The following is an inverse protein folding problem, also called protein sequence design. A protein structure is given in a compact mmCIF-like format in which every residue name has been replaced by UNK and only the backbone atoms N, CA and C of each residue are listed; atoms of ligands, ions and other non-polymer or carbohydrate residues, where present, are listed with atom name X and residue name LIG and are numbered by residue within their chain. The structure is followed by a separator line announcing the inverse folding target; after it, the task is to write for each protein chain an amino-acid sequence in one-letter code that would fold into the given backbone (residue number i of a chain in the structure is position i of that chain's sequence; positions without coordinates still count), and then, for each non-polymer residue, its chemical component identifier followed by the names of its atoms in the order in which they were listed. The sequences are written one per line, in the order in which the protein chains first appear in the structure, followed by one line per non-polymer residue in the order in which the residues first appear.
data_IF_978540951346
#
_entry.id   IF_978540951346
#
_cell.length_a   1.000
_cell.length_b   1.000
_cell.length_c   1.000
_cell.angle_alpha   90.00
_cell.angle_beta   90.00
_cell.angle_gamma   90.00
#
_symmetry.space_group_name_H-M   'P 1'
#
loop_
_entity.id
_entity.type
_entity.pdbx_description
1 polymer ?
#
# COMPACT_ATOMS: atom_id res chain seq x y z
N UNK A 1 15.41 13.11 5.24
CA UNK A 1 14.48 13.54 4.72
C UNK A 1 13.33 14.36 5.69
N UNK A 2 12.60 15.26 4.67
CA UNK A 2 11.60 15.95 5.41
C UNK A 2 9.76 14.95 5.55
N UNK A 3 9.24 15.89 6.26
CA UNK A 3 8.16 14.91 6.87
C UNK A 3 7.04 14.90 5.12
N UNK A 4 7.36 16.28 4.61
CA UNK A 4 6.23 15.93 3.46
C UNK A 4 6.88 15.14 2.37
N UNK A 5 8.06 14.94 1.83
CA UNK A 5 8.83 13.94 1.11
C UNK A 5 8.43 12.75 1.36
N UNK A 6 8.78 12.58 2.83
CA UNK A 6 8.57 10.90 3.42
C UNK A 6 7.36 10.45 3.37
N UNK A 7 5.55 11.22 2.98
CA UNK A 7 4.59 11.54 3.04
C UNK A 7 4.33 10.73 2.17
N UNK A 8 4.89 11.30 0.68
CA UNK A 8 4.46 11.59 -0.38
C UNK A 8 5.15 9.83 -0.92
N UNK A 9 6.31 10.05 -0.18
CA UNK A 9 6.50 8.18 -0.88
C UNK A 9 6.10 7.24 0.12
N UNK A 10 5.80 7.44 1.03
CA UNK A 10 5.31 6.65 1.51
C UNK A 10 3.51 6.06 1.28
N UNK A 11 3.18 7.21 0.43
CA UNK A 11 1.29 7.06 -0.08
C UNK A 11 1.51 6.31 -1.17
N UNK A 12 3.08 5.57 -1.78
CA UNK A 12 3.08 4.70 -3.06
C UNK A 12 3.95 4.13 -2.87
N UNK A 13 3.81 3.53 -1.78
CA UNK A 13 5.15 2.41 -1.26
C UNK A 13 4.09 1.07 -1.92
N UNK A 14 3.22 0.62 -1.60
CA UNK A 14 2.24 -0.43 -1.70
C UNK A 14 1.66 -0.65 -3.68
N UNK A 15 1.33 0.37 -3.75
CA UNK A 15 0.73 1.20 -5.29
C UNK A 15 1.00 2.27 -5.76
N UNK A 16 0.68 2.58 -6.92
CA UNK A 16 0.77 4.08 -7.88
C UNK A 16 -0.41 4.53 -6.90
N UNK A 17 -0.27 5.70 -6.80
CA UNK A 17 -1.75 6.88 -6.33
C UNK A 17 -1.96 7.79 -7.39
N UNK A 18 -3.24 8.10 -7.86
CA UNK A 18 -3.96 9.06 -8.69
C UNK A 18 -3.42 10.86 -7.89
N UNK A 19 -2.88 10.95 -8.47
CA UNK A 19 -2.75 12.80 -7.85
C UNK A 19 -3.95 13.49 -7.82
N UNK A 20 -5.25 13.17 -8.04
CA UNK A 20 -6.37 13.94 -8.13
C UNK A 20 -6.49 13.97 -6.48
N UNK A 21 -6.11 12.15 -6.01
CA UNK A 21 -6.61 11.46 -4.77
C UNK A 21 -5.77 12.77 -3.36
N UNK A 22 -4.50 13.26 -3.92
CA UNK A 22 -4.44 14.26 -2.88
C UNK A 22 -4.87 16.02 -3.11
N UNK A 23 -5.49 15.97 -3.87
CA UNK A 23 -6.29 17.18 -3.69
C UNK A 23 -7.82 17.17 -3.16
N UNK A 24 -7.91 16.25 -2.74
CA UNK A 24 -9.10 15.77 -2.52
C UNK A 24 -8.91 16.52 -0.22
N UNK A 25 -10.18 16.73 0.15
CA UNK A 25 -10.37 17.28 1.78
C UNK A 25 -9.61 16.53 2.68
N UNK A 26 -8.90 17.35 3.80
CA UNK A 26 -8.33 16.15 4.52
C UNK A 26 -9.19 15.47 4.92
N UNK A 27 -10.79 15.18 5.48
CA UNK A 27 -11.32 14.23 6.26
C UNK A 27 -11.62 12.97 5.29
N UNK A 28 -11.65 13.59 4.06
CA UNK A 28 -11.92 12.51 2.89
C UNK A 28 -10.20 11.76 2.46
N UNK A 29 -9.32 12.75 2.03
CA UNK A 29 -8.22 11.95 2.10
C UNK A 29 -7.47 11.21 3.12
N UNK A 30 -8.28 11.31 4.85
CA UNK A 30 -7.52 10.70 5.56
C UNK A 30 -8.23 9.46 5.60
N UNK A 31 -9.84 9.66 5.56
CA UNK A 31 -10.42 8.41 5.42
C UNK A 31 -9.95 7.29 4.29
N UNK A 32 -9.70 7.75 3.11
CA UNK A 32 -9.25 7.13 1.79
C UNK A 32 -7.75 6.13 2.15
N UNK A 33 -6.98 6.51 3.23
CA UNK A 33 -5.22 6.91 2.84
C UNK A 33 -5.24 6.01 4.37
N UNK A 34 -5.94 6.00 5.25
CA UNK A 34 -6.12 5.60 6.67
C UNK A 34 -5.03 6.26 7.33
N UNK A 35 -4.85 7.38 6.97
CA UNK A 35 -3.62 8.27 7.53
C UNK A 35 -3.50 9.80 7.39
N UNK A 36 -3.05 10.68 8.35
CA UNK A 36 -2.93 12.05 8.27
C UNK A 36 -3.09 12.57 7.42
N UNK A 37 -3.25 14.08 7.02
CA UNK A 37 -3.30 14.50 5.96
C UNK A 37 -2.09 15.25 5.67
N UNK A 38 -1.16 15.08 4.46
CA UNK A 38 0.13 15.79 4.54
C UNK A 38 0.34 17.04 4.76
N UNK A 39 -0.64 18.14 5.07
CA UNK A 39 -0.59 19.64 4.94
C UNK A 39 0.25 20.21 4.11
N UNK A 40 -0.28 20.20 2.81
CA UNK A 40 0.81 21.46 2.16
C UNK A 40 -0.67 21.87 1.63
N UNK A 41 -0.10 22.73 0.69
CA UNK A 41 -1.37 23.89 -0.47
C UNK A 41 -1.31 22.99 -1.88
N UNK A 42 -1.91 23.32 -2.52
CA UNK A 42 -2.16 22.96 -3.58
C UNK A 42 -0.44 23.16 -4.58
N UNK A 43 -0.39 24.57 -4.51
CA UNK A 43 1.55 25.01 -4.64
C UNK A 43 2.12 24.18 -4.23
N UNK A 44 2.59 24.29 -3.30
CA UNK A 44 3.63 23.55 -2.19
C UNK A 44 3.39 21.81 -2.97
N UNK A 45 2.31 21.27 -3.04
CA UNK A 45 2.42 19.63 -3.47
C UNK A 45 2.75 19.59 -4.90
N UNK A 46 1.91 20.15 -5.61
CA UNK A 46 2.80 20.29 -7.41
C UNK A 46 4.41 20.39 -7.16
N UNK A 47 4.89 21.05 -6.40
CA UNK A 47 5.92 21.55 -6.57
C UNK A 47 6.88 20.74 -6.35
N UNK A 48 6.51 20.05 -4.89
CA UNK A 48 7.06 19.32 -4.40
C UNK A 48 7.32 17.69 -4.93
N UNK A 49 5.81 17.88 -5.78
CA UNK A 49 5.77 15.88 -6.96
C UNK A 49 6.97 16.21 -7.92
N UNK A 50 6.84 17.19 -8.64
CA UNK A 50 7.96 17.97 -10.17
C UNK A 50 8.79 18.03 -9.40
N UNK A 51 9.75 18.32 -8.60
CA UNK A 51 10.92 18.34 -7.20
C UNK A 51 11.26 16.67 -7.50
N UNK A 52 10.16 16.04 -6.99
CA UNK A 52 10.70 14.28 -6.86
C UNK A 52 10.88 13.52 -8.05
N UNK A 53 10.28 14.09 -8.70
CA UNK A 53 9.77 13.52 -10.72
C UNK A 53 11.47 13.77 -10.79
N UNK A 54 11.97 15.15 -10.59
CA UNK A 54 13.25 15.94 -11.35
C UNK A 54 14.52 15.03 -10.97
N UNK A 55 13.78 14.78 -9.62
CA UNK A 55 15.25 13.77 -8.84
C UNK A 55 15.14 12.66 -9.03
N UNK A 56 14.02 12.05 -9.90
CA UNK A 56 14.35 10.77 -10.19
C UNK A 56 13.60 9.55 -9.02
N UNK A 57 13.06 10.08 -8.05
CA UNK A 57 12.63 9.51 -7.20
C UNK A 57 10.94 9.36 -7.11
N UNK A 58 10.23 9.65 -8.18
CA UNK A 58 9.11 9.36 -8.73
C UNK A 58 9.06 9.40 -10.09
N UNK A 59 8.28 8.76 -10.77
CA UNK A 59 7.76 8.24 -12.12
C UNK A 59 5.99 8.66 -12.23
N UNK A 60 5.83 9.06 -13.34
CA UNK A 60 4.05 9.00 -13.52
C UNK A 60 3.60 8.56 -14.79
N UNK A 61 2.38 8.16 -14.51
CA UNK A 61 1.88 7.47 -15.59
C UNK A 61 0.36 7.64 -15.58
N UNK A 62 0.06 7.17 -16.78
CA UNK A 62 -1.88 7.44 -16.56
C UNK A 62 -2.31 5.58 -16.37
N UNK A 63 -3.72 5.30 -15.57
CA UNK A 63 -4.23 4.25 -16.29
C UNK A 63 -5.30 4.58 -16.93
N UNK A 64 -5.70 3.37 -17.88
CA UNK A 64 -6.42 3.52 -18.89
C UNK A 64 -7.35 2.17 -18.55
N UNK A 65 -8.72 2.40 -18.41
CA UNK A 65 -9.18 0.98 -18.38
C UNK A 65 -9.82 1.10 -19.69
N UNK A 66 -9.94 -0.23 -20.45
CA UNK A 66 -10.09 -0.38 -21.57
C UNK A 66 -10.64 -2.24 -21.32
N UNK A 67 -12.07 -2.68 -21.40
CA UNK A 67 -12.63 -4.41 -21.64
C UNK A 67 -12.22 -4.51 -20.35
N UNK A 68 -11.71 -4.18 -19.31
CA UNK A 68 -11.50 -4.77 -17.84
C UNK A 68 -10.12 -4.81 -17.92
N UNK A 69 -8.98 -4.46 -19.07
CA UNK A 69 -7.49 -4.47 -19.04
C UNK A 69 -7.18 -2.78 -18.51
N UNK A 70 -6.23 -2.86 -17.07
CA UNK A 70 -5.55 -1.82 -16.91
C UNK A 70 -4.69 -1.49 -17.79
N UNK A 71 -4.51 -0.48 -17.90
CA UNK A 71 -3.05 -0.26 -19.40
C UNK A 71 -2.46 0.86 -18.29
N UNK A 72 -0.89 0.85 -18.14
CA UNK A 72 -0.16 1.75 -17.64
C UNK A 72 0.68 2.17 -19.09
N UNK A 73 0.50 3.70 -18.88
CA UNK A 73 1.03 4.62 -19.86
C UNK A 73 2.30 5.31 -18.65
N UNK A 74 3.87 4.94 -19.05
CA UNK A 74 4.24 5.80 -18.26
C UNK A 74 4.40 7.38 -19.06
N UNK A 75 4.51 8.29 -18.61
CA UNK A 75 4.48 10.00 -18.69
C UNK A 75 6.27 10.08 -18.93
N UNK A 76 6.33 11.28 -19.66
CA UNK A 76 7.43 12.60 -19.42
C UNK A 76 7.38 13.29 -17.68
N UNK A 77 7.99 13.97 -17.38
CA UNK A 77 7.60 14.70 -16.03
C UNK A 77 6.78 15.40 -16.75
N UNK A 78 5.39 15.52 -16.01
CA UNK A 78 4.89 16.70 -15.49
C UNK A 78 4.85 18.22 -15.42
N UNK A 79 4.45 18.84 -16.48
CA UNK A 79 4.43 20.36 -15.83
C UNK A 79 4.19 21.15 -14.32
N UNK A 80 4.15 22.20 -14.07
CA UNK A 80 3.58 22.92 -12.72
C UNK A 80 2.46 22.56 -13.10
N UNK A 81 1.64 23.62 -14.28
CA UNK A 81 0.36 23.58 -14.75
C UNK A 81 -0.28 22.44 -14.89
N UNK A 82 0.23 20.67 -15.38
CA UNK A 82 -0.41 19.78 -15.34
C UNK A 82 -0.70 19.09 -13.97
N UNK A 83 0.62 19.11 -12.68
CA UNK A 83 -0.04 18.95 -11.77
C UNK A 83 -1.22 19.53 -10.98
N UNK A 84 -0.78 20.51 -11.25
CA UNK A 84 -1.96 21.54 -10.57
C UNK A 84 -3.99 21.14 -11.14
N UNK A 85 -3.46 20.72 -11.97
CA UNK A 85 -4.87 20.80 -13.19
C UNK A 85 -5.12 19.09 -12.63
N UNK A 86 -4.22 18.31 -12.30
CA UNK A 86 -4.20 16.85 -11.97
C UNK A 86 -4.61 16.76 -10.30
N UNK A 87 -4.54 17.74 -9.44
CA UNK A 87 -4.73 18.12 -8.10
C UNK A 87 -6.33 18.22 -8.09
N UNK A 88 -6.47 19.04 -9.07
CA UNK A 88 -7.93 19.86 -9.12
C UNK A 88 -9.31 18.95 -9.50
N UNK A 89 -8.86 18.27 -10.47
CA UNK A 89 -9.47 17.72 -11.07
C UNK A 89 -9.04 15.99 -11.84
N UNK A 90 -9.99 15.15 -11.83
CA UNK A 90 -9.76 13.64 -12.06
C UNK A 90 -8.89 13.88 -13.58
N UNK A 91 -7.60 13.24 -13.67
CA UNK A 91 -7.36 13.14 -15.23
C UNK A 91 -6.46 11.76 -15.14
N UNK A 92 -7.05 10.95 -14.64
CA UNK A 92 -6.11 9.60 -14.28
C UNK A 92 -4.70 10.21 -14.46
N UNK A 93 -3.97 10.90 -14.04
CA UNK A 93 -2.71 10.92 -13.87
C UNK A 93 -2.15 10.43 -12.71
N UNK A 94 -1.22 9.20 -12.24
CA UNK A 94 -0.88 8.83 -11.12
C UNK A 94 0.52 9.07 -10.75
N UNK A 95 1.04 9.04 -9.90
CA UNK A 95 2.48 8.86 -9.39
C UNK A 95 3.03 7.65 -8.61
N UNK A 96 4.22 7.19 -8.88
CA UNK A 96 4.65 5.79 -8.33
C UNK A 96 6.09 6.04 -8.02
N UNK A 97 6.70 5.33 -7.05
CA UNK A 97 8.23 5.14 -6.68
C UNK A 97 9.02 4.46 -7.53
N UNK A 98 9.79 5.36 -7.78
CA UNK A 98 11.17 4.35 -8.27
C UNK A 98 11.93 3.68 -8.07
N UNK A 99 12.66 2.47 -8.60
CA UNK A 99 13.43 2.06 -8.00
C UNK A 99 14.78 3.10 -6.77
N UNK A 100 14.63 4.44 -7.08
CA UNK A 100 15.41 4.99 -6.34
C UNK A 100 14.98 5.60 -5.38
N UNK A 101 13.31 6.56 -5.54
CA UNK A 101 12.71 6.57 -4.65
C UNK A 101 12.15 5.99 -3.40
N UNK A 102 12.17 3.82 -3.80
CA UNK A 102 12.03 3.50 -3.11
C UNK A 102 12.93 2.90 -2.14
N UNK A 103 14.50 3.52 -2.39
CA UNK A 103 15.72 3.01 -1.94
C UNK A 103 15.43 4.52 -0.47
N UNK A 104 15.19 5.21 -1.37
CA UNK A 104 14.94 6.64 -0.13
C UNK A 104 14.33 6.13 0.98
N UNK A 105 13.36 5.68 0.66
CA UNK A 105 12.26 5.43 1.74
C UNK A 105 12.50 4.61 2.20
N UNK A 106 13.37 3.60 2.26
CA UNK A 106 13.49 1.90 2.75
C UNK A 106 14.75 2.54 3.84
N UNK A 107 15.43 3.68 3.50
CA UNK A 107 16.61 3.93 3.80
C UNK A 107 16.15 5.15 5.36
N UNK A 108 14.95 5.23 5.29
CA UNK A 108 14.23 6.17 5.92
C UNK A 108 13.43 5.27 7.08
N UNK A 109 12.44 4.39 6.42
CA UNK A 109 11.10 4.12 7.22
C UNK A 109 12.07 2.54 7.39
N UNK A 110 12.63 2.27 7.44
CA UNK A 110 14.02 0.59 7.90
C UNK A 110 12.64 -0.29 8.16
N UNK A 111 12.50 -0.53 7.11
CA UNK A 111 11.38 -1.60 6.74
C UNK A 111 11.64 -3.36 7.57
N UNK A 112 10.95 -3.79 7.77
CA UNK A 112 11.30 -5.15 8.19
C UNK A 112 10.19 -6.39 6.97
N UNK A 113 11.41 -6.35 5.99
CA UNK A 113 10.29 -7.29 5.12
C UNK A 113 10.07 -8.63 5.31
N UNK A 114 10.23 -9.09 6.08
CA UNK A 114 10.21 -10.63 6.84
C UNK A 114 8.53 -10.23 7.23
N UNK A 115 8.28 -9.15 7.72
CA UNK A 115 7.07 -8.56 8.53
C UNK A 115 5.97 -8.37 7.66
N UNK A 116 6.43 -8.21 6.84
CA UNK A 116 5.28 -7.50 5.49
C UNK A 116 4.50 -8.92 5.36
N UNK A 117 3.20 -8.32 5.02
CA UNK A 117 2.26 -9.36 4.38
C UNK A 117 1.72 -8.69 3.44
N UNK A 118 0.79 -9.69 2.12
CA UNK A 118 -0.38 -9.24 1.42
C UNK A 118 -1.43 -10.03 1.14
N UNK A 119 -2.72 -9.28 1.40
CA UNK A 119 -4.16 -10.08 1.09
C UNK A 119 -4.42 -9.40 -0.13
N UNK A 120 -5.12 -10.33 -1.01
CA UNK A 120 -5.81 -9.63 -2.02
C UNK A 120 -6.91 -10.93 -1.89
N UNK A 121 -8.43 -10.36 -2.75
CA UNK A 121 -9.22 -11.26 -3.27
C UNK A 121 -10.48 -10.70 -2.31
N UNK A 122 -11.53 -11.75 -2.43
CA UNK A 122 -12.75 -11.11 -1.79
C UNK A 122 -13.53 -12.68 -1.47
N UNK A 123 -13.79 -13.97 -2.43
CA UNK A 123 -14.21 -14.83 -1.81
C UNK A 123 -13.31 -15.60 -2.59
N UNK A 124 -12.35 -15.58 -2.70
CA UNK A 124 -10.49 -16.34 -2.90
C UNK A 124 -10.16 -15.74 -2.53
N UNK A 125 -9.73 -15.65 -0.82
CA UNK A 125 -8.49 -14.74 -0.45
C UNK A 125 -6.90 -15.34 -0.93
N UNK A 126 -6.04 -14.56 -1.25
CA UNK A 126 -4.65 -15.46 -1.40
C UNK A 126 -3.94 -14.39 0.04
N UNK A 127 -3.09 -15.04 0.59
CA UNK A 127 -2.05 -14.47 1.38
C UNK A 127 -0.90 -14.42 0.87
N UNK A 128 -0.05 -13.38 0.82
CA UNK A 128 1.65 -14.13 1.05
C UNK A 128 2.25 -13.07 1.68
N UNK A 129 3.26 -13.83 1.96
CA UNK A 129 4.25 -13.50 3.17
C UNK A 129 6.35 -14.45 2.97
N UNK A 130 6.96 -13.06 3.43
CA UNK A 130 8.56 -13.88 3.01
C UNK A 130 8.95 -15.02 4.55
N UNK A 131 7.72 -14.98 5.00
CA UNK A 131 8.31 -16.16 6.25
C UNK A 131 6.57 -16.78 6.55
N UNK A 132 7.34 -17.91 5.76
CA UNK A 132 5.88 -19.36 6.52
C UNK A 132 5.49 -19.39 7.73
N UNK A 133 6.38 -18.82 8.66
CA UNK A 133 5.62 -18.25 10.17
C UNK A 133 4.96 -17.51 10.47
N UNK A 134 5.11 -16.33 9.65
CA UNK A 134 4.04 -15.44 9.40
C UNK A 134 2.80 -15.97 8.82
N UNK A 135 3.01 -16.15 7.99
CA UNK A 135 1.52 -17.54 6.72
C UNK A 135 0.80 -17.62 8.27
N UNK A 136 1.57 -18.56 8.53
CA UNK A 136 0.81 -19.47 9.65
C UNK A 136 -0.22 -18.60 10.63
N UNK A 137 0.87 -17.66 11.43
CA UNK A 137 0.14 -16.97 12.39
C UNK A 137 -0.94 -16.15 11.82
N UNK A 138 -0.95 -15.45 10.28
CA UNK A 138 -2.04 -14.60 10.32
C UNK A 138 -3.11 -15.67 10.05
N UNK A 139 -3.14 -17.18 9.36
CA UNK A 139 -4.18 -18.00 9.02
C UNK A 139 -4.84 -18.17 10.17
N UNK A 140 -4.19 -18.44 11.38
CA UNK A 140 -4.65 -18.44 12.98
C UNK A 140 -5.37 -17.32 13.47
N UNK A 141 -4.51 -16.36 12.92
CA UNK A 141 -5.86 -15.11 13.41
C UNK A 141 -6.98 -15.00 12.20
N UNK A 142 -7.13 -15.67 11.21
CA UNK A 142 -7.64 -14.85 10.60
C UNK A 142 -9.35 -15.19 11.08
N UNK A 143 -9.92 -16.36 11.40
CA UNK A 143 -10.93 -16.41 12.34
C UNK A 143 -11.43 -15.34 13.40
N UNK A 144 -11.03 -14.58 13.86
CA UNK A 144 -10.35 -13.60 14.99
C UNK A 144 -10.78 -12.10 14.65
N UNK A 145 -10.15 -12.34 13.18
CA UNK A 145 -9.76 -10.70 12.78
C UNK A 145 -11.00 -10.35 11.67
N UNK A 146 -11.55 -11.48 11.22
CA UNK A 146 -12.16 -11.04 10.13
C UNK A 146 -14.02 -10.98 10.30
N UNK A 147 -14.75 -9.91 10.74
CA UNK A 147 -15.67 -10.21 11.24
C UNK A 147 -17.29 -10.70 10.62
N UNK A 148 -17.06 -10.96 9.14
CA UNK A 148 -17.66 -11.01 8.55
C UNK A 148 -17.75 -12.27 7.31
N UNK A 149 -16.52 -12.82 7.38
CA UNK A 149 -16.22 -14.48 6.51
C UNK A 149 -15.75 -15.35 7.77
N UNK A 150 -15.69 -16.34 7.25
CA UNK A 150 -15.30 -17.83 7.69
C UNK A 150 -14.37 -18.39 6.83
N UNK A 151 -12.93 -18.66 7.09
CA UNK A 151 -12.08 -19.73 6.35
C UNK A 151 -12.51 -20.60 5.68
N UNK A 152 -12.64 -21.32 4.91
CA UNK A 152 -13.23 -23.02 4.42
C UNK A 152 -11.68 -23.49 4.44
N UNK A 153 -11.90 -24.56 6.21
CA UNK A 153 -10.13 -25.27 5.88
C UNK A 153 -9.71 -26.04 5.09
N UNK A 154 -10.80 -26.78 4.27
CA UNK A 154 -10.06 -27.90 3.56
C UNK A 154 -10.10 -26.98 1.70
N UNK A 155 -10.34 -25.96 1.48
CA UNK A 155 -9.80 -25.01 0.32
C UNK A 155 -8.05 -24.52 0.62
N UNK A 156 -8.28 -24.69 2.14
CA UNK A 156 -6.77 -24.38 2.08
C UNK A 156 -5.30 -24.78 1.20
N UNK A 157 -4.97 -24.12 0.50
CA UNK A 157 -4.19 -24.24 -0.59
C UNK A 157 -2.43 -23.80 -0.38
N UNK A 158 -1.06 -24.76 -0.56
CA UNK A 158 -0.29 -23.86 -0.35
C UNK A 158 0.55 -23.68 -0.99
N UNK A 159 1.12 -22.74 -1.68
CA UNK A 159 2.47 -22.55 -2.66
C UNK A 159 3.83 -21.73 -2.33
N UNK A 160 4.60 -22.09 -3.02
CA UNK A 160 5.92 -20.92 -2.91
C UNK A 160 6.29 -20.33 -4.26
N UNK A 161 6.23 -18.97 -4.20
CA UNK A 161 6.42 -17.53 -5.04
C UNK A 161 8.06 -17.74 -5.66
N UNK A 162 8.61 -17.77 -6.50
CA UNK A 162 10.06 -17.60 -6.69
C UNK A 162 10.02 -17.20 -8.01
N UNK A 163 10.39 -15.73 -7.91
CA UNK A 163 10.70 -14.57 -7.33
C UNK A 163 9.49 -13.97 -7.00
N UNK A 164 9.21 -13.68 -5.84
CA UNK A 164 8.25 -12.98 -4.79
C UNK A 164 7.88 -11.89 -5.59
N UNK A 165 6.59 -10.99 -5.66
CA UNK A 165 6.66 -9.55 -6.46
C UNK A 165 5.80 -9.02 -5.27
N UNK A 166 6.61 -8.98 -4.15
CA UNK A 166 5.88 -7.66 -2.96
C UNK A 166 5.08 -6.64 -3.05
N UNK A 167 5.53 -5.73 -4.07
CA UNK A 167 5.15 -4.59 -4.14
C UNK A 167 4.91 -4.32 -5.94
N UNK A 168 5.00 -3.53 -6.39
CA UNK A 168 5.05 -3.10 -7.92
C UNK A 168 6.87 -2.98 -8.07
N UNK A 169 7.55 -2.47 -7.29
CA UNK A 169 8.67 -1.65 -7.22
C UNK A 169 9.77 -3.01 -6.44
N UNK A 170 9.30 -3.78 -5.59
CA UNK A 170 10.34 -4.67 -4.39
C UNK A 170 9.98 -5.97 -4.75
N UNK A 171 10.94 -6.79 -5.40
CA UNK A 171 11.17 -8.23 -5.60
C UNK A 171 11.93 -8.84 -4.60
N UNK A 172 11.63 -9.45 -3.87
CA UNK A 172 11.83 -10.95 -2.67
C UNK A 172 12.35 -12.44 -3.45
N UNK A 173 13.34 -13.04 -2.91
CA UNK A 173 14.06 -14.17 -3.75
C UNK A 173 12.75 -15.13 -3.31
N UNK A 174 11.71 -15.16 -2.35
CA UNK A 174 11.10 -16.50 -2.04
C UNK A 174 9.71 -15.62 -1.49
N UNK A 175 9.06 -15.61 -1.63
CA UNK A 175 7.07 -15.86 -0.86
C UNK A 175 6.76 -17.14 -0.58
N UNK A 176 5.81 -17.33 0.51
CA UNK A 176 5.05 -18.37 1.10
C UNK A 176 3.43 -17.73 0.53
N UNK A 177 2.81 -18.50 -0.25
CA UNK A 177 1.72 -17.59 -0.34
C UNK A 177 0.37 -19.33 -0.15
N UNK A 178 -0.60 -18.56 0.54
CA UNK A 178 -2.11 -19.44 0.97
C UNK A 178 -3.12 -19.41 0.27
N UNK A 179 -3.64 -19.69 -0.45
CA UNK A 179 -4.99 -19.43 -1.06
C UNK A 179 -6.09 -20.46 -0.16
N UNK A 180 -7.51 -19.60 -0.08
CA UNK A 180 -8.69 -20.48 0.79
C UNK A 180 -9.92 -19.47 0.24
N UNK A 181 -11.12 -20.41 0.50
CA UNK A 181 -12.24 -19.37 0.22
C UNK A 181 -12.74 -19.14 1.21
N UNK A 182 -13.49 -18.50 1.66
CA UNK A 182 -14.30 -17.93 2.54
C UNK A 182 -15.96 -18.23 2.07
N UNK A 183 -16.59 -18.10 3.20
CA UNK A 183 -18.26 -17.68 3.09
C UNK A 183 -18.44 -16.87 4.34
N UNK A 184 -19.73 -16.69 3.73
CA UNK A 184 -20.37 -15.12 5.07
C UNK A 184 -20.65 -16.05 6.11
N UNK A 185 -20.42 -15.43 7.50
CA UNK A 185 -20.41 -15.38 8.88
C UNK A 185 -21.75 -14.60 9.68
N UNK A 186 -22.16 -14.81 10.80
CA UNK A 186 -22.86 -13.81 11.25
C UNK A 186 -21.72 -13.02 12.04
N UNK A 187 -21.73 -11.66 12.48
CA UNK A 187 -20.63 -10.98 12.76
C UNK A 187 -20.80 -11.31 14.06
N UNK A 188 -19.44 -11.56 14.51
CA UNK A 188 -18.80 -11.86 16.23
C UNK A 188 -17.33 -11.30 16.19
N UNK A 189 -17.39 -10.14 16.62
CA UNK A 189 -16.49 -9.08 17.00
C UNK A 189 -15.20 -10.30 17.85
N UNK A 190 -14.01 -9.82 17.18
CA UNK A 190 -12.70 -10.54 17.56
C UNK A 190 -12.50 -10.30 18.74
N UNK A 191 -12.12 -11.30 20.28
CA UNK A 191 -11.28 -10.93 20.92
C UNK A 191 -10.05 -9.92 20.69
N UNK A 192 -9.94 -9.11 22.26
CA UNK A 192 -9.12 -7.72 21.82
C UNK A 192 -7.61 -8.30 21.66
N UNK A 193 -7.38 -9.78 22.57
CA UNK A 193 -6.36 -9.93 21.93
C UNK A 193 -5.45 -10.55 20.31
N UNK A 194 -6.58 -10.82 19.49
CA UNK A 194 -6.70 -11.53 18.57
C UNK A 194 -6.37 -9.53 17.08
N UNK A 195 -7.17 -8.93 17.52
CA UNK A 195 -6.67 -7.66 16.81
C UNK A 195 -5.26 -6.85 17.78
N UNK A 196 -5.20 -6.61 19.09
CA UNK A 196 -4.19 -6.60 19.55
C UNK A 196 -2.76 -7.18 18.28
N UNK A 197 -2.87 -8.16 18.42
CA UNK A 197 -2.04 -9.61 17.64
C UNK A 197 -1.27 -8.74 16.48
N UNK A 198 -2.69 -8.61 15.72
CA UNK A 198 -3.27 -8.52 14.20
C UNK A 198 -2.54 -7.26 13.94
N UNK A 199 -3.07 -5.76 14.72
CA UNK A 199 -2.39 -4.70 15.16
C UNK A 199 -1.10 -5.09 14.85
N UNK A 200 -0.22 -5.82 15.78
CA UNK A 200 1.31 -5.84 15.08
C UNK A 200 1.75 -6.46 14.72
N UNK A 201 1.32 -7.28 14.40
CA UNK A 201 1.89 -7.58 12.89
C UNK A 201 1.47 -6.48 11.29
N UNK A 202 1.04 -5.64 11.52
CA UNK A 202 0.90 -5.10 10.77
C UNK A 202 1.98 -3.65 10.73
N UNK A 203 2.45 -3.74 11.92
CA UNK A 203 4.05 -3.13 11.64
C UNK A 203 4.99 -3.13 11.30
N UNK A 204 5.44 -3.29 10.20
CA UNK A 204 6.44 -4.09 9.20
C UNK A 204 7.66 -2.85 8.63
N UNK A 205 7.36 -1.12 9.24
CA UNK A 205 8.03 -0.23 8.98
C UNK A 205 7.90 0.84 9.74
N UNK A 206 8.69 1.39 10.60
CA UNK A 206 8.67 2.41 11.11
C UNK A 206 8.59 3.88 10.51
N UNK A 207 7.73 4.69 11.37
CA UNK A 207 7.70 5.94 10.76
C UNK A 207 8.44 6.88 11.24
N UNK A 208 9.52 7.61 11.03
CA UNK A 208 10.40 8.71 11.54
C UNK A 208 9.65 10.20 12.33
N UNK A 209 8.03 10.27 11.65
CA UNK A 209 7.48 11.29 12.01
C UNK A 209 6.48 11.08 13.20
N UNK A 210 6.28 9.75 13.94
CA UNK A 210 5.49 9.94 14.48
C UNK A 210 6.27 9.19 15.77
N UNK A 211 6.22 9.48 17.02
CA UNK A 211 6.49 9.00 18.10
C UNK A 211 5.92 8.37 18.61
N UNK A 212 6.13 6.81 18.28
CA UNK A 212 6.00 5.60 18.70
C UNK A 212 5.91 5.64 20.75
N UNK A 213 5.67 6.50 21.66
CA UNK A 213 4.71 6.81 22.67
C UNK A 213 3.64 6.80 22.61
N UNK A 214 3.06 5.53 22.65
CA UNK A 214 1.26 4.99 23.14
C UNK A 214 1.97 3.85 24.02
#
# INVERSE_FOLDING_TARGET
MDQATYWLLRSVVLHPLSVFWLGAEPDDLELMLNRDHHGLSYEELARLLQQLGTQGDLYFSIYDWVDDDVTERVLPLPSLDDLLTALAKDTRLAYALTQQGAQRWEAVAHPSWDRYYATRGLETITLTAMDRQLVQELLALYPYTHEHEAMVLDSIQWDVERPWQVTYWKTLPVGYKVTFETIAKDHEPGPEWAITKWQDLQQWYTNPFVDNTA
#
